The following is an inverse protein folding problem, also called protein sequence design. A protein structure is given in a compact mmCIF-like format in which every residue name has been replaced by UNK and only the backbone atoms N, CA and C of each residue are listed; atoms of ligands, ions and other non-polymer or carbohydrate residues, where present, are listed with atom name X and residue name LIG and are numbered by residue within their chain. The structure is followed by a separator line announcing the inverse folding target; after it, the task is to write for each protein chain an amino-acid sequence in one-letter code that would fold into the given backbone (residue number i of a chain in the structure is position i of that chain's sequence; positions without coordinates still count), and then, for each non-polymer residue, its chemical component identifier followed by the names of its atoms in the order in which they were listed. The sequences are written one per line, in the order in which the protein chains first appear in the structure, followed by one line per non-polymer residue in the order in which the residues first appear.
data_IF_085399876629
#
_entry.id   IF_085399876629
#
_cell.length_a   1.000
_cell.length_b   1.000
_cell.length_c   1.000
_cell.angle_alpha   90.00
_cell.angle_beta   90.00
_cell.angle_gamma   90.00
#
_symmetry.space_group_name_H-M   'P 1'
#
loop_
_entity.id
_entity.type
_entity.pdbx_description
1 polymer ?
#
# COMPACT_ATOMS: atom_id res chain seq x y z
N UNK A 1 -17.18 -3.33 1.74
CA UNK A 1 -17.24 -1.65 2.56
C UNK A 1 -16.77 -2.09 4.04
N UNK A 2 -17.16 -3.52 4.76
CA UNK A 2 -16.86 -3.06 6.47
C UNK A 2 -15.23 -3.87 6.28
N UNK A 3 -15.08 -4.40 5.31
CA UNK A 3 -13.33 -4.73 5.66
C UNK A 3 -12.68 -3.66 5.14
N UNK A 4 -12.99 -2.52 3.97
CA UNK A 4 -12.46 -1.31 4.00
C UNK A 4 -12.68 -0.81 5.03
N UNK A 5 -13.32 -0.54 5.80
CA UNK A 5 -13.88 0.30 6.99
C UNK A 5 -12.91 0.02 8.02
N UNK A 6 -12.87 -1.23 8.28
CA UNK A 6 -12.03 -2.23 9.49
C UNK A 6 -10.21 -1.50 9.11
N UNK A 7 -9.93 -1.99 8.12
CA UNK A 7 -8.80 -1.66 7.32
C UNK A 7 -7.93 -0.08 7.82
N UNK A 8 -8.90 0.77 7.29
CA UNK A 8 -9.11 2.59 7.50
C UNK A 8 -8.73 2.91 8.75
N UNK A 9 -9.72 2.28 9.54
CA UNK A 9 -10.24 3.12 11.32
C UNK A 9 -8.92 1.88 12.32
N UNK A 10 -7.98 1.21 11.55
CA UNK A 10 -7.02 0.70 12.34
C UNK A 10 -5.51 0.63 11.63
N UNK A 11 -5.71 1.56 10.74
CA UNK A 11 -3.95 1.30 10.13
C UNK A 11 -2.88 1.78 10.98
N UNK A 12 -1.77 1.34 10.55
CA UNK A 12 -0.24 1.26 11.32
C UNK A 12 -0.14 2.77 11.64
N UNK A 13 0.33 3.58 12.24
CA UNK A 13 1.00 4.89 12.38
C UNK A 13 1.37 5.28 11.19
N UNK A 14 2.56 4.67 10.38
CA UNK A 14 3.01 5.46 9.59
C UNK A 14 2.08 4.94 7.97
N UNK A 15 1.27 4.64 8.39
CA UNK A 15 0.49 4.13 7.21
C UNK A 15 -0.22 5.43 7.16
N UNK A 16 -1.29 5.56 8.69
CA UNK A 16 -1.84 6.55 8.16
C UNK A 16 -1.04 8.11 8.53
N UNK A 17 0.39 8.25 8.75
CA UNK A 17 0.88 9.29 8.25
C UNK A 17 0.97 9.81 7.24
N UNK A 18 1.09 8.68 6.81
CA UNK A 18 1.59 8.90 4.99
C UNK A 18 0.48 9.18 4.21
N UNK A 19 -0.87 8.95 4.68
CA UNK A 19 -2.42 9.41 4.03
C UNK A 19 -2.37 10.53 4.75
N UNK A 20 -2.58 10.98 6.06
CA UNK A 20 -2.92 12.07 6.69
C UNK A 20 -2.17 13.16 6.46
N UNK A 21 -0.71 13.40 6.71
CA UNK A 21 0.57 14.34 6.95
C UNK A 21 1.20 14.30 4.87
N UNK A 22 1.12 13.08 4.75
CA UNK A 22 1.69 13.09 3.55
C UNK A 22 0.74 13.58 2.24
N UNK A 23 -0.40 12.93 2.42
CA UNK A 23 -1.45 13.44 1.28
C UNK A 23 -2.28 14.02 1.53
N UNK A 24 -2.47 14.61 2.97
CA UNK A 24 -3.21 15.52 3.15
C UNK A 24 -5.05 14.98 3.33
N UNK A 25 -4.85 13.50 3.13
CA UNK A 25 -6.46 13.46 2.93
C UNK A 25 -6.89 12.49 4.24
N UNK A 26 -8.46 11.88 4.12
CA UNK A 26 -8.91 11.39 5.19
C UNK A 26 -9.16 10.19 4.82
N UNK A 27 -8.38 8.75 5.84
CA UNK A 27 -7.97 7.72 5.61
C UNK A 27 -9.53 6.77 5.26
N UNK A 28 -10.48 7.27 6.20
CA UNK A 28 -11.45 6.26 6.14
C UNK A 28 -12.19 6.84 4.82
N UNK A 29 -12.53 7.59 4.61
CA UNK A 29 -13.15 8.35 3.25
C UNK A 29 -12.76 8.19 1.79
N UNK A 30 -10.79 7.79 1.74
CA UNK A 30 -10.44 7.76 0.79
C UNK A 30 -10.29 6.21 0.31
N UNK A 31 -10.24 5.47 1.72
CA UNK A 31 -10.30 3.96 1.54
C UNK A 31 -11.60 3.51 1.26
N UNK A 32 -12.79 4.14 1.68
CA UNK A 32 -13.71 3.46 1.40
C UNK A 32 -14.15 3.74 -0.21
N UNK A 33 -13.77 5.06 -0.92
CA UNK A 33 -14.13 5.54 -2.07
C UNK A 33 -12.90 4.84 -3.33
N UNK A 34 -11.85 4.19 -2.97
CA UNK A 34 -10.95 3.33 -3.58
C UNK A 34 -11.58 1.90 -3.68
N UNK A 35 -12.21 1.53 -2.19
CA UNK A 35 -12.92 0.28 -2.51
C UNK A 35 -13.67 0.49 -3.14
N UNK A 36 -14.86 1.62 -3.66
CA UNK A 36 -16.21 1.40 -4.53
C UNK A 36 -15.52 1.26 -6.00
N UNK A 37 -14.12 1.84 -6.17
CA UNK A 37 -13.41 2.37 -7.62
C UNK A 37 -13.14 1.37 -8.25
N UNK A 38 -12.23 0.60 -7.87
CA UNK A 38 -11.33 -0.63 -7.91
C UNK A 38 -11.41 -1.43 -7.25
N UNK A 39 -11.31 -3.17 -7.96
CA UNK A 39 -11.24 -4.25 -7.26
C UNK A 39 -10.10 -4.18 -6.11
N UNK A 40 -10.30 -4.66 -5.16
CA UNK A 40 -9.47 -4.74 -3.97
C UNK A 40 -9.27 -5.86 -3.51
N UNK A 41 -7.77 -6.49 -3.29
CA UNK A 41 -7.99 -7.62 -2.26
C UNK A 41 -7.25 -7.42 -1.04
N UNK A 42 -7.55 -8.24 0.02
CA UNK A 42 -7.63 -8.35 1.01
C UNK A 42 -7.15 -9.00 2.02
N UNK A 43 -5.93 -9.13 2.60
CA UNK A 43 -4.96 -9.82 3.52
C UNK A 43 -5.14 -10.08 5.00
N UNK A 44 -5.94 -11.47 5.12
CA UNK A 44 -5.58 -12.00 6.56
C UNK A 44 -5.12 -12.62 7.16
N UNK A 45 -4.77 -12.40 8.70
CA UNK A 45 -4.16 -13.97 9.28
C UNK A 45 -4.89 -14.92 9.33
N UNK A 46 -3.78 -15.98 9.61
CA UNK A 46 -4.74 -17.44 9.92
C UNK A 46 -5.66 -17.45 11.08
N UNK A 47 -6.06 -16.51 11.89
CA UNK A 47 -6.68 -16.32 12.91
C UNK A 47 -8.15 -15.49 12.39
N UNK A 48 -7.98 -14.95 11.24
CA UNK A 48 -9.40 -14.21 10.49
C UNK A 48 -8.99 -12.72 10.59
N UNK A 49 -7.82 -12.16 11.55
CA UNK A 49 -7.95 -10.93 11.33
C UNK A 49 -6.89 -10.22 10.08
N UNK A 50 -7.85 -9.20 9.85
CA UNK A 50 -7.37 -8.08 9.10
C UNK A 50 -5.70 -7.75 8.92
N UNK A 51 -5.30 -8.12 8.28
CA UNK A 51 -3.54 -7.25 7.70
C UNK A 51 -3.89 -6.26 7.31
N UNK A 52 -4.36 -6.26 6.54
CA UNK A 52 -4.06 -4.86 4.81
C UNK A 52 -5.14 -5.00 3.89
N UNK A 53 -4.83 -3.96 2.94
CA UNK A 53 -5.74 -4.47 1.44
C UNK A 53 -4.73 -3.78 0.29
N UNK A 54 -4.86 -4.10 -0.39
CA UNK A 54 -4.23 -3.66 -1.61
C UNK A 54 -5.11 -3.50 -3.52
N UNK A 55 -4.27 -2.53 -3.71
CA UNK A 55 -5.74 -2.22 -5.36
C UNK A 55 -4.95 -1.73 -6.33
N UNK A 56 -4.93 -2.23 -7.65
CA UNK A 56 -4.32 -1.18 -8.81
C UNK A 56 -5.30 -0.17 -9.18
N UNK A 57 -4.87 1.12 -9.77
CA UNK A 57 -5.88 1.77 -9.93
C UNK A 57 -5.74 1.67 -12.11
N UNK A 58 -6.71 2.16 -12.77
CA UNK A 58 -6.51 2.35 -14.27
C UNK A 58 -4.82 2.68 -14.88
N UNK A 59 -4.37 3.37 -13.93
CA UNK A 59 -2.87 3.97 -14.43
C UNK A 59 -1.66 3.16 -13.95
N UNK A 60 -2.33 1.84 -13.50
CA UNK A 60 -1.30 0.87 -13.17
C UNK A 60 -0.64 1.72 -11.55
N UNK A 61 -1.21 2.79 -10.93
CA UNK A 61 -0.90 3.22 -9.74
C UNK A 61 -1.65 1.76 -8.54
N UNK A 62 -0.35 1.27 -8.04
CA UNK A 62 -0.81 0.19 -7.19
C UNK A 62 -0.62 1.22 -5.34
N UNK A 63 -1.59 0.56 -4.62
CA UNK A 63 -1.39 0.95 -3.46
C UNK A 63 -1.38 0.10 -2.93
N UNK A 64 -1.20 0.04 -0.93
CA UNK A 64 -1.44 -0.81 -0.16
C UNK A 64 -1.24 -0.55 1.45
N UNK A 65 -2.15 -0.93 2.14
CA UNK A 65 -2.54 -0.28 3.18
C UNK A 65 -2.43 -0.83 4.04
N UNK A 66 -1.91 -1.45 5.34
CA UNK A 66 -2.32 -2.11 6.12
C UNK A 66 -2.13 -1.75 7.56
N UNK A 67 -3.14 -2.59 8.88
CA UNK A 67 -3.07 -2.82 9.95
C UNK A 67 -1.92 -3.53 10.62
N UNK A 68 -1.11 -3.01 11.77
CA UNK A 68 -0.19 -3.85 12.88
C UNK A 68 -0.57 -5.15 12.75
N UNK A 69 -1.73 -5.62 12.53
CA UNK A 69 -1.62 -7.29 11.97
C UNK A 69 -0.10 -7.64 11.49
N UNK A 70 -0.05 -6.81 10.63
CA UNK A 70 1.30 -7.44 9.63
C UNK A 70 2.58 -7.85 10.51
N UNK A 71 2.85 -6.94 11.76
CA UNK A 71 3.89 -7.19 12.57
C UNK A 71 3.71 -8.49 13.30
N UNK A 72 2.71 -9.26 13.30
CA UNK A 72 2.42 -10.80 13.87
C UNK A 72 2.53 -11.86 13.32
N UNK A 73 2.94 -10.96 11.76
CA UNK A 73 2.45 -12.36 10.66
C UNK A 73 3.63 -12.01 9.37
N UNK A 74 4.95 -11.45 9.68
CA UNK A 74 5.55 -10.75 8.95
C UNK A 74 5.91 -11.08 7.37
N UNK A 75 6.40 -12.61 7.58
CA UNK A 75 6.93 -13.38 6.64
C UNK A 75 5.90 -13.93 5.67
N UNK A 76 4.57 -14.34 6.36
CA UNK A 76 3.30 -14.51 5.34
C UNK A 76 2.80 -13.71 5.24
N UNK A 77 2.55 -12.28 5.99
CA UNK A 77 2.21 -11.18 4.44
C UNK A 77 2.94 -10.64 3.75
N UNK A 78 4.68 -11.07 3.19
CA UNK A 78 5.15 -10.76 2.26
C UNK A 78 5.30 -11.28 1.46
N UNK A 79 5.19 -12.78 1.52
CA UNK A 79 4.84 -13.75 0.62
C UNK A 79 3.44 -13.38 -0.09
N UNK A 80 2.00 -13.42 0.79
CA UNK A 80 0.73 -12.78 -0.37
C UNK A 80 0.87 -11.80 -0.65
N UNK A 81 1.97 -10.52 -0.23
CA UNK A 81 2.01 -9.48 -0.85
C UNK A 81 2.58 -9.78 -2.01
N UNK A 82 3.80 -10.46 -2.43
CA UNK A 82 4.46 -11.02 -3.51
C UNK A 82 3.40 -11.49 -4.30
N UNK A 83 2.76 -12.48 -4.04
CA UNK A 83 1.77 -13.07 -4.62
C UNK A 83 0.79 -12.67 -5.58
N UNK A 84 0.47 -11.51 -4.74
CA UNK A 84 -0.36 -10.16 -5.32
C UNK A 84 0.11 -9.37 -6.32
N UNK A 85 1.60 -8.97 -6.15
CA UNK A 85 2.23 -8.21 -7.08
C UNK A 85 2.70 -9.49 -8.43
N UNK A 86 3.30 -10.29 -7.96
CA UNK A 86 3.70 -11.42 -9.51
C UNK A 86 2.49 -11.88 -10.05
N UNK A 87 1.44 -11.41 -9.38
CA UNK A 87 0.23 -11.62 -10.08
C UNK A 87 -0.79 -10.55 -11.16
N UNK A 88 -0.52 -9.50 -11.13
CA UNK A 88 -0.75 -8.56 -11.87
C UNK A 88 -0.51 -8.86 -13.16
N UNK A 89 -1.23 -7.82 -13.94
CA UNK A 89 -0.72 -8.33 -15.35
C UNK A 89 -0.56 -6.98 -16.23
N UNK A 90 -0.30 -6.24 -15.25
CA UNK A 90 -0.08 -4.42 -15.54
C UNK A 90 1.20 -4.30 -16.53
N UNK A 91 1.88 -3.53 -17.50
CA UNK A 91 2.86 -4.11 -18.08
C UNK A 91 3.98 -3.04 -17.04
N UNK A 92 3.12 -2.12 -16.07
CA UNK A 92 4.11 -1.10 -15.26
C UNK A 92 3.19 -0.53 -13.96
N UNK A 93 3.84 -1.53 -12.54
CA UNK A 93 2.57 -1.02 -11.49
C UNK A 93 4.35 -0.10 -10.96
N UNK A 94 3.54 1.39 -10.41
CA UNK A 94 4.17 2.49 -9.77
C UNK A 94 3.46 3.35 -8.97
N UNK A 95 3.77 3.86 -8.08
CA UNK A 95 3.25 5.00 -6.76
C UNK A 95 4.40 5.50 -6.41
N UNK A 96 4.25 6.56 -5.16
CA UNK A 96 5.10 7.05 -4.35
C UNK A 96 4.67 6.97 -3.04
N UNK A 97 5.87 6.54 -2.32
CA UNK A 97 5.68 6.13 -0.78
C UNK A 97 6.46 7.54 -0.10
N UNK A 98 5.81 7.41 0.76
CA UNK A 98 6.61 8.51 2.21
C UNK A 98 7.59 7.68 2.63
N UNK A 99 8.94 8.49 2.43
CA UNK A 99 10.37 8.63 3.18
C UNK A 99 10.26 7.42 4.66
N UNK A 100 9.13 8.19 5.36
CA UNK A 100 9.50 7.97 6.86
C UNK A 100 8.62 6.44 6.95
N UNK A 101 7.86 5.97 5.71
CA UNK A 101 7.35 4.65 6.06
C UNK A 101 8.29 3.49 6.24
N UNK A 102 9.04 3.07 6.54
CA UNK A 102 10.41 2.44 6.58
C UNK A 102 9.87 1.04 5.91
N UNK A 103 9.07 0.80 6.50
CA UNK A 103 8.85 -1.05 6.70
C UNK A 103 8.17 -1.27 5.28
N UNK A 104 7.14 0.22 4.82
CA UNK A 104 6.99 0.00 3.22
C UNK A 104 8.48 0.02 2.36
N UNK A 105 9.01 0.75 2.56
CA UNK A 105 10.06 0.90 1.65
C UNK A 105 10.91 -0.48 1.68
N UNK A 106 10.90 -1.42 2.81
CA UNK A 106 11.90 -2.70 2.58
C UNK A 106 10.72 -3.44 2.00
N UNK A 107 9.40 -3.44 2.29
CA UNK A 107 8.66 -4.60 1.38
C UNK A 107 8.73 -4.27 -0.39
N UNK A 108 8.55 -2.74 -0.64
CA UNK A 108 8.97 -2.43 -1.92
C UNK A 108 10.24 -2.95 -2.56
N UNK A 109 11.09 -3.64 -1.85
CA UNK A 109 12.12 -3.88 -2.44
C UNK A 109 12.29 -5.42 -2.52
N UNK A 110 11.39 -6.38 -1.48
CA UNK A 110 11.52 -7.38 -1.67
C UNK A 110 10.16 -7.64 -2.77
N UNK A 111 9.18 -7.04 -2.66
CA UNK A 111 8.42 -7.15 -3.67
C UNK A 111 8.79 -6.63 -5.42
N UNK A 112 10.19 -6.71 -5.72
CA UNK A 112 10.99 -5.94 -6.68
C UNK A 112 10.73 -4.63 -7.14
N UNK A 113 10.57 -3.90 -6.41
CA UNK A 113 10.27 -2.36 -6.87
C UNK A 113 11.95 -1.45 -6.97
N UNK A 114 12.07 -0.67 -7.81
CA UNK A 114 12.76 0.12 -8.05
C UNK A 114 11.89 1.75 -7.88
N UNK A 115 13.26 2.08 -6.71
CA UNK A 115 13.30 3.25 -6.52
C UNK A 115 14.12 4.20 -7.45
N UNK A 116 12.97 4.65 -7.81
CA UNK A 116 13.30 6.23 -9.16
C UNK A 116 13.94 7.59 -8.67
N UNK A 117 13.29 8.20 -7.75
CA UNK A 117 13.82 9.42 -7.05
C UNK A 117 12.82 10.10 -5.79
N UNK A 118 13.49 10.52 -5.48
CA UNK A 118 13.21 11.29 -4.20
C UNK A 118 12.78 13.06 -4.79
N UNK A 119 11.33 13.92 -3.78
CA UNK A 119 10.73 14.87 -3.96
C UNK A 119 10.37 14.86 -2.80
N UNK A 120 9.70 16.27 -2.63
CA UNK A 120 8.95 16.69 -1.92
C UNK A 120 7.47 16.91 -2.37
N UNK A 121 6.87 16.27 -1.75
CA UNK A 121 5.43 16.26 -1.93
C UNK A 121 4.06 16.79 -0.96
N UNK A 122 3.32 17.00 -1.23
CA UNK A 122 1.74 17.22 -1.22
C UNK A 122 1.80 18.53 0.45
N UNK A 123 0.92 18.85 1.10
CA UNK A 123 0.51 20.05 1.73
C UNK A 123 1.47 20.37 3.02
N UNK A 124 2.40 19.59 3.40
CA UNK A 124 3.27 19.52 4.51
C UNK A 124 5.08 19.76 3.36
N UNK A 125 4.58 19.48 2.23
CA UNK A 125 6.34 19.23 1.81
C UNK A 125 7.49 18.10 2.09
N UNK A 126 6.55 17.02 2.51
CA UNK A 126 7.32 16.09 2.94
C UNK A 126 8.38 15.02 1.90
N UNK A 127 9.10 14.36 2.27
CA UNK A 127 9.99 13.51 1.92
C UNK A 127 9.51 12.06 0.89
N UNK A 128 9.05 12.60 -0.36
CA UNK A 128 8.30 10.98 -0.61
C UNK A 128 9.13 10.09 -1.91
N UNK A 129 9.47 9.31 -1.99
CA UNK A 129 9.94 7.77 -3.34
C UNK A 129 9.17 7.72 -4.67
N UNK A 130 9.76 7.53 -5.61
CA UNK A 130 9.03 7.35 -6.73
C UNK A 130 9.50 5.71 -6.98
N UNK A 131 8.32 4.84 -7.06
CA UNK A 131 8.99 3.43 -7.17
C UNK A 131 8.13 3.07 -8.81
N UNK A 132 8.76 2.45 -9.19
CA UNK A 132 7.93 1.23 -9.93
C UNK A 132 8.47 -0.35 -10.29
N UNK A 133 7.96 -0.71 -11.20
CA UNK A 133 8.12 -2.46 -11.42
C UNK A 133 7.60 -2.37 -12.64
N UNK A 134 8.25 -3.14 -13.83
CA UNK A 134 8.10 -2.83 -15.04
C UNK A 134 7.83 -4.95 -14.99
N UNK A 135 6.43 -5.23 -15.49
CA UNK A 135 6.62 -6.72 -15.92
C UNK A 135 6.98 -6.94 -17.23
N UNK A 136 8.19 -8.06 -16.63
CA UNK A 136 8.88 -9.31 -18.00
C UNK A 136 8.20 -9.60 -18.51
N UNK A 137 8.27 -9.50 -20.26
CA UNK A 137 7.89 -10.73 -20.62
C UNK A 137 8.55 -12.12 -21.08
#
# INVERSE_FOLDING_TARGET
MKAAYEVASNLRPDDRRELEEGHGIDPIRDLLFSAMETPCVYFTSPNGKIAGMAGVGRRGDIWMLCTPVIHTIPILFAREAKRFVDGRQEPLLWNIVDKRNTVHLKLLKFLGFKFLREFNYGPNNLPFIEFCRVRRC
#
